data_IF_696957947648
#
_entry.id   IF_696957947648
#
_cell.length_a   1.000
_cell.length_b   1.000
_cell.length_c   1.000
_cell.angle_alpha   90.00
_cell.angle_beta   90.00
_cell.angle_gamma   90.00
#
_symmetry.space_group_name_H-M   'P 1'
#
loop_
_entity.id
_entity.type
_entity.pdbx_description
1 polymer ?
#
# COMPACT_ATOMS: atom_id res chain seq x y z
N UNK A 1 38.69 29.27 18.63
CA UNK A 1 37.12 29.23 17.81
C UNK A 1 37.66 28.81 16.83
N UNK A 2 37.67 27.68 16.71
CA UNK A 2 37.88 26.89 15.45
C UNK A 2 36.87 26.94 13.98
N UNK A 3 36.61 26.97 13.00
CA UNK A 3 35.57 27.07 12.03
C UNK A 3 35.03 25.76 11.67
N UNK A 4 35.43 24.52 12.20
CA UNK A 4 34.77 23.09 11.84
C UNK A 4 33.24 23.09 13.07
N UNK A 5 33.28 23.91 13.84
CA UNK A 5 32.22 23.26 14.55
C UNK A 5 30.79 23.92 13.98
N UNK A 6 31.28 25.16 13.04
CA UNK A 6 29.92 26.09 12.67
C UNK A 6 29.94 25.06 11.16
N UNK A 7 30.62 23.81 10.59
CA UNK A 7 30.47 23.56 9.37
C UNK A 7 29.71 22.01 9.79
N UNK A 8 30.17 21.87 10.93
CA UNK A 8 29.13 20.28 11.39
C UNK A 8 28.02 20.64 11.62
N UNK A 9 28.02 21.83 12.72
CA UNK A 9 26.58 22.13 12.70
C UNK A 9 25.37 22.53 12.14
N UNK A 10 25.63 22.92 10.84
CA UNK A 10 25.59 23.80 9.52
C UNK A 10 25.44 22.30 8.69
N UNK A 11 26.60 21.13 8.66
CA UNK A 11 25.88 19.79 8.10
C UNK A 11 24.55 18.91 8.85
N UNK A 12 24.87 19.29 10.11
CA UNK A 12 23.98 18.69 11.03
C UNK A 12 22.69 19.58 10.67
N UNK A 13 22.30 20.34 10.87
CA UNK A 13 21.26 21.33 10.15
C UNK A 13 20.69 21.16 8.91
N UNK A 14 22.00 20.90 8.03
CA UNK A 14 21.29 20.63 6.67
C UNK A 14 20.73 19.01 6.12
N UNK A 15 21.53 18.14 7.18
CA UNK A 15 21.25 17.23 7.58
C UNK A 15 19.93 16.63 7.99
N UNK A 16 19.51 17.08 8.73
CA UNK A 16 18.21 17.72 9.71
C UNK A 16 16.98 18.19 8.81
N UNK A 17 17.13 18.74 7.60
CA UNK A 17 16.41 19.59 6.25
C UNK A 17 16.45 18.72 5.38
N UNK A 18 17.52 18.64 4.92
CA UNK A 18 17.47 17.39 3.57
C UNK A 18 17.10 15.90 3.43
N UNK A 19 16.42 15.82 4.55
CA UNK A 19 16.16 13.86 5.34
C UNK A 19 14.62 14.11 4.79
N UNK A 20 14.12 14.98 4.52
CA UNK A 20 12.26 14.85 3.69
C UNK A 20 12.35 14.27 2.76
N UNK A 21 12.60 13.95 1.48
CA UNK A 21 12.35 14.07 0.34
C UNK A 21 12.39 12.16 -0.42
N UNK A 22 13.72 11.75 -0.05
CA UNK A 22 13.96 10.64 -0.47
C UNK A 22 12.94 9.36 -0.35
N UNK A 23 12.75 9.00 0.67
CA UNK A 23 11.69 8.04 1.30
C UNK A 23 10.33 8.04 0.71
N UNK A 24 9.98 9.76 0.93
CA UNK A 24 8.38 9.57 0.57
C UNK A 24 8.12 9.39 -1.09
N UNK A 25 9.01 9.36 -1.66
CA UNK A 25 9.15 9.36 -3.36
C UNK A 25 9.27 7.95 -3.91
N UNK A 26 10.32 7.04 -3.21
CA UNK A 26 10.19 5.63 -3.26
C UNK A 26 8.86 5.14 -2.33
N UNK A 27 8.48 5.38 -1.36
CA UNK A 27 7.24 4.92 -1.28
C UNK A 27 5.96 5.24 -1.99
N UNK A 28 6.05 6.25 -2.53
CA UNK A 28 5.07 6.80 -3.65
C UNK A 28 4.88 6.04 -4.89
N UNK A 29 6.28 5.84 -5.53
CA UNK A 29 6.37 4.86 -6.46
C UNK A 29 6.25 3.08 -6.12
N UNK A 30 6.39 2.93 -4.77
CA UNK A 30 5.83 1.38 -4.63
C UNK A 30 4.41 1.25 -4.49
N UNK A 31 3.38 2.30 -3.86
CA UNK A 31 2.16 2.92 -3.95
C UNK A 31 1.65 2.81 -5.23
N UNK A 32 2.23 3.47 -6.36
CA UNK A 32 1.78 3.85 -7.42
C UNK A 32 1.72 2.32 -8.32
N UNK A 33 2.48 1.93 -8.11
CA UNK A 33 2.81 0.43 -9.01
C UNK A 33 2.06 -1.03 -8.46
N UNK A 34 1.81 -0.37 -6.81
CA UNK A 34 0.86 -1.12 -6.44
C UNK A 34 -0.67 -1.12 -6.85
N UNK A 35 -1.18 0.14 -6.38
CA UNK A 35 -2.54 0.87 -7.12
C UNK A 35 -2.36 0.34 -8.77
N UNK A 36 -1.35 0.54 -9.26
CA UNK A 36 -1.29 0.08 -10.65
C UNK A 36 -1.69 -1.72 -11.09
N UNK A 37 -0.81 -2.55 -10.70
CA UNK A 37 -0.80 -3.80 -10.46
C UNK A 37 -2.68 -4.27 -10.01
N UNK A 38 -2.69 -3.83 -8.84
CA UNK A 38 -4.31 -4.26 -8.15
C UNK A 38 -5.54 -3.79 -9.06
N UNK A 39 -5.09 -2.56 -9.19
CA UNK A 39 -6.37 -2.01 -10.58
C UNK A 39 -6.22 -2.57 -11.82
N UNK A 40 -4.90 -3.28 -12.23
CA UNK A 40 -5.42 -3.57 -13.39
C UNK A 40 -5.85 -5.90 -12.88
N UNK A 41 -5.44 -6.09 -11.92
CA UNK A 41 -6.04 -7.44 -11.18
C UNK A 41 -7.79 -7.63 -11.26
N UNK A 42 -8.57 -6.21 -10.87
CA UNK A 42 -9.95 -5.86 -10.45
C UNK A 42 -10.43 -5.52 -11.34
N UNK A 43 -9.82 -5.28 -12.75
CA UNK A 43 -10.47 -5.08 -13.81
C UNK A 43 -10.21 -6.53 -14.69
N UNK A 44 -9.01 -7.18 -14.65
CA UNK A 44 -9.71 -8.72 -15.00
C UNK A 44 -10.22 -9.49 -14.77
N UNK A 45 -10.20 -9.38 -12.97
CA UNK A 45 -11.58 -10.48 -12.42
C UNK A 45 -12.90 -9.62 -13.09
N UNK A 46 -13.21 -8.75 -13.48
CA UNK A 46 -14.04 -8.09 -13.99
C UNK A 46 -14.40 -8.85 -15.81
N UNK A 47 -13.68 -8.58 -16.33
CA UNK A 47 -13.53 -9.66 -17.72
C UNK A 47 -13.83 -10.63 -17.33
N UNK A 48 -13.16 -11.48 -16.44
CA UNK A 48 -13.47 -12.84 -16.02
C UNK A 48 -14.62 -12.79 -15.76
N UNK A 49 -15.34 -12.03 -15.00
CA UNK A 49 -17.13 -12.11 -14.38
C UNK A 49 -18.13 -11.85 -15.96
N UNK A 50 -17.28 -11.55 -16.99
CA UNK A 50 -18.56 -11.39 -18.14
C UNK A 50 -18.16 -12.42 -19.16
N UNK A 51 -17.22 -13.56 -18.76
CA UNK A 51 -17.27 -15.25 -19.18
C UNK A 51 -16.27 -14.90 -20.41
N UNK A 52 -15.69 -13.80 -20.17
CA UNK A 52 -14.92 -13.77 -21.58
C UNK A 52 -12.93 -13.79 -21.10
N UNK A 53 -13.00 -14.53 -19.96
CA UNK A 53 -12.09 -15.58 -19.66
C UNK A 53 -12.22 -16.85 -18.74
N UNK A 54 -11.51 -17.86 -18.89
CA UNK A 54 -11.92 -19.26 -18.52
C UNK A 54 -11.55 -19.04 -17.12
N UNK A 55 -12.43 -19.86 -16.43
CA UNK A 55 -12.09 -20.40 -15.24
C UNK A 55 -11.80 -21.68 -14.73
N UNK A 56 -10.10 -21.51 -13.63
CA UNK A 56 -9.45 -22.44 -13.28
C UNK A 56 -7.67 -21.91 -13.16
N UNK A 57 -6.99 -22.39 -14.20
CA UNK A 57 -5.62 -21.69 -14.11
C UNK A 57 -5.33 -20.43 -14.33
N UNK A 58 -6.60 -20.07 -15.23
CA UNK A 58 -6.07 -18.39 -15.71
C UNK A 58 -6.78 -17.49 -14.51
N UNK A 59 -7.93 -17.93 -14.01
CA UNK A 59 -8.14 -17.16 -12.63
C UNK A 59 -7.46 -17.24 -11.33
N UNK A 60 -6.82 -18.39 -11.36
CA UNK A 60 -5.53 -18.62 -10.38
C UNK A 60 -4.34 -17.44 -11.07
N UNK A 61 -4.09 -17.45 -12.34
CA UNK A 61 -3.15 -16.56 -12.64
C UNK A 61 -3.53 -15.25 -12.60
N UNK A 62 -4.78 -15.01 -12.54
CA UNK A 62 -5.43 -13.70 -12.53
C UNK A 62 -4.90 -13.11 -10.94
N UNK A 63 -5.38 -14.39 -10.21
CA UNK A 63 -5.32 -13.66 -8.50
C UNK A 63 -3.58 -13.59 -8.17
N UNK A 64 -2.89 -14.62 -8.60
CA UNK A 64 -1.43 -14.33 -8.07
C UNK A 64 -0.59 -13.75 -8.92
N UNK A 65 -0.68 -14.16 -9.69
CA UNK A 65 0.34 -12.67 -11.47
C UNK A 65 0.54 -11.60 -10.50
N UNK A 66 -0.53 -10.57 -10.71
CA UNK A 66 -0.34 -8.94 -10.08
C UNK A 66 0.50 -8.81 -8.59
N UNK A 67 0.07 -10.19 -7.52
CA UNK A 67 0.87 -10.14 -6.14
C UNK A 67 2.67 -10.42 -6.65
N UNK A 68 2.96 -12.08 -7.44
CA UNK A 68 3.55 -12.24 -7.60
C UNK A 68 4.67 -10.74 -8.43
N UNK A 69 4.37 -10.22 -9.15
CA UNK A 69 4.82 -9.34 -9.68
C UNK A 69 4.86 -7.62 -8.93
N UNK A 70 3.95 -7.32 -8.12
CA UNK A 70 4.08 -6.61 -7.53
C UNK A 70 5.03 -6.55 -6.44
N UNK A 71 5.43 -8.16 -5.63
CA UNK A 71 6.45 -8.43 -4.77
C UNK A 71 7.75 -7.88 -5.31
N UNK A 72 7.50 -8.67 -6.51
CA UNK A 72 9.12 -8.48 -7.70
C UNK A 72 9.38 -6.91 -7.98
N UNK A 73 8.01 -5.88 -8.01
CA UNK A 73 8.46 -4.97 -8.50
C UNK A 73 9.34 -3.68 -6.84
N UNK A 74 8.21 -4.51 -5.94
CA UNK A 74 8.64 -3.83 -4.55
C UNK A 74 10.08 -4.49 -3.95
N UNK A 75 10.35 -5.51 -4.09
CA UNK A 75 11.79 -5.81 -3.52
C UNK A 75 12.96 -4.99 -4.63
N UNK A 76 12.42 -4.98 -5.91
CA UNK A 76 13.53 -4.43 -6.77
C UNK A 76 13.53 -2.37 -6.33
N UNK A 77 12.75 -1.89 -5.77
CA UNK A 77 12.19 -0.50 -5.33
C UNK A 77 12.57 -0.61 -4.12
N UNK A 78 12.80 -1.25 -3.16
CA UNK A 78 13.60 -1.20 -1.87
C UNK A 78 14.97 -1.49 -1.93
N UNK A 79 15.40 -2.67 -3.39
CA UNK A 79 16.76 -2.69 -3.31
C UNK A 79 17.87 -2.14 -3.93
N UNK A 80 16.94 -0.61 -5.03
CA UNK A 80 17.28 0.36 -5.25
C UNK A 80 17.68 1.48 -4.43
N UNK A 81 16.56 1.68 -3.15
CA UNK A 81 16.19 2.68 -2.28
C UNK A 81 17.58 2.32 -1.31
N UNK A 82 18.11 1.04 -0.85
CA UNK A 82 18.51 1.04 0.48
C UNK A 82 20.28 1.47 0.15
N UNK A 83 20.72 1.21 -1.87
CA UNK A 83 21.51 1.95 -1.82
C UNK A 83 21.88 3.48 -2.25
N UNK A 84 21.03 4.33 -1.26
CA UNK A 84 21.38 5.42 -1.59
C UNK A 84 21.46 5.91 0.34
N UNK A 85 22.47 6.02 0.34
CA UNK A 85 22.76 6.86 2.05
C UNK A 85 21.68 7.88 2.50
N UNK A 86 20.76 8.36 2.43
CA UNK A 86 20.00 8.92 2.86
C UNK A 86 19.89 8.75 4.25
N UNK A 87 20.21 10.08 5.33
CA UNK A 87 19.37 9.64 6.67
C UNK A 87 17.61 9.29 6.19
N UNK A 88 17.53 8.69 7.23
CA UNK A 88 15.79 8.42 7.58
C UNK A 88 15.24 9.39 8.50
N UNK A 89 14.93 10.48 8.13
CA UNK A 89 14.37 10.92 9.86
C UNK A 89 13.44 10.44 10.15
N UNK A 90 13.58 10.59 11.27
CA UNK A 90 12.70 9.98 12.45
C UNK A 90 11.01 9.54 12.31
N UNK A 91 10.47 10.95 11.34
CA UNK A 91 9.06 10.46 11.18
C UNK A 91 9.20 9.30 10.05
N UNK A 92 9.87 9.27 8.88
CA UNK A 92 10.23 8.29 7.80
C UNK A 92 10.50 6.93 8.40
N UNK A 93 11.22 6.72 9.05
CA UNK A 93 11.59 5.90 9.92
C UNK A 93 10.43 5.10 10.83
N UNK A 94 9.22 5.56 11.40
CA UNK A 94 7.90 5.53 12.15
C UNK A 94 6.94 5.16 11.14
N UNK A 95 7.07 5.59 10.12
CA UNK A 95 6.32 5.32 8.82
C UNK A 95 6.73 3.80 8.47
N UNK A 96 7.78 3.96 8.09
CA UNK A 96 8.44 2.72 7.60
C UNK A 96 8.10 1.35 8.14
N UNK A 97 8.26 1.81 9.58
CA UNK A 97 7.85 0.95 10.61
C UNK A 97 6.83 0.22 10.78
N UNK A 98 6.07 0.75 10.73
CA UNK A 98 4.44 0.98 10.81
C UNK A 98 4.00 -0.58 9.44
N UNK A 99 4.60 0.25 8.46
CA UNK A 99 3.87 -0.55 7.53
C UNK A 99 4.69 -1.91 7.17
N UNK A 100 5.75 -2.05 8.18
CA UNK A 100 6.23 -2.69 7.96
C UNK A 100 5.55 -4.08 9.02
N UNK A 101 5.08 -3.62 10.14
CA UNK A 101 4.34 -4.15 10.97
C UNK A 101 3.00 -5.23 10.40
N UNK A 102 2.09 -3.59 9.60
CA UNK A 102 1.31 -3.98 8.70
C UNK A 102 1.35 -5.13 7.97
N UNK A 103 2.64 -5.13 7.36
CA UNK A 103 3.38 -6.40 5.93
C UNK A 103 3.10 -7.45 7.10
N UNK A 104 3.96 -7.89 8.09
CA UNK A 104 3.57 -8.51 8.39
C UNK A 104 2.41 -9.86 9.63
N UNK A 105 1.67 -8.31 10.10
CA UNK A 105 0.03 -8.53 10.30
C UNK A 105 -0.23 -9.43 9.36
N UNK A 106 -0.43 -8.81 7.94
CA UNK A 106 -1.15 -9.44 6.69
C UNK A 106 -0.54 -11.06 6.86
N UNK A 107 0.87 -11.08 6.58
CA UNK A 107 1.09 -12.79 6.93
C UNK A 107 0.86 -13.53 7.85
N UNK A 108 0.51 -13.25 9.33
CA UNK A 108 -0.36 -13.81 10.06
C UNK A 108 -1.68 -13.80 9.91
N UNK A 109 -2.44 -13.54 9.46
CA UNK A 109 -3.57 -13.36 8.82
C UNK A 109 -3.94 -14.37 7.74
N UNK A 110 -3.14 -14.08 6.33
CA UNK A 110 -3.46 -15.57 5.77
C UNK A 110 -3.04 -16.91 6.35
N UNK A 111 -2.17 -16.96 7.04
CA UNK A 111 -1.83 -18.39 8.10
C UNK A 111 -3.32 -18.52 8.86
N UNK A 112 -3.95 -17.53 9.56
CA UNK A 112 -5.14 -17.78 10.14
C UNK A 112 -6.22 -17.89 9.43
N UNK A 113 -6.83 -16.75 8.04
CA UNK A 113 -8.01 -17.10 8.08
C UNK A 113 -7.83 -17.75 6.55
N UNK A 114 -6.69 -18.14 5.94
CA UNK A 114 -6.01 -19.01 5.48
C UNK A 114 -6.77 -20.73 5.90
N UNK A 115 -5.78 -20.78 6.52
CA UNK A 115 -6.43 -22.01 7.97
C UNK A 115 -7.37 -22.14 7.87
N UNK A 116 -8.12 -21.27 7.88
CA UNK A 116 -9.76 -21.60 8.45
C UNK A 116 -10.64 -21.67 7.37
N UNK A 117 -10.19 -20.98 6.43
CA UNK A 117 -11.16 -21.04 5.30
C UNK A 117 -10.54 -22.97 4.30
N UNK A 118 -9.67 -22.94 4.27
CA UNK A 118 -9.28 -24.13 3.50
C UNK A 118 -9.71 -25.46 4.51
N UNK A 119 -10.26 -25.22 5.93
CA UNK A 119 -10.87 -26.23 6.80
C UNK A 119 -12.47 -26.43 6.25
N UNK A 120 -13.05 -24.85 6.91
CA UNK A 120 -14.41 -24.57 6.19
C UNK A 120 -14.49 -24.85 5.02
N UNK A 121 -13.84 -25.10 3.73
CA UNK A 121 -14.16 -24.61 2.42
C UNK A 121 -15.08 -23.61 1.98
N UNK A 122 -15.14 -22.65 2.44
CA UNK A 122 -15.80 -21.42 2.48
C UNK A 122 -14.86 -20.32 1.95
N UNK A 123 -15.37 -20.07 0.09
CA UNK A 123 -14.69 -18.85 -0.23
C UNK A 123 -15.36 -17.69 0.49
N UNK A 124 -16.04 -17.24 1.38
CA UNK A 124 -17.10 -16.45 2.26
C UNK A 124 -15.58 -16.08 3.36
N UNK A 125 -15.40 -17.04 3.79
CA UNK A 125 -14.01 -16.67 4.88
C UNK A 125 -13.00 -16.09 4.24
N UNK A 126 -12.30 -16.45 2.97
CA UNK A 126 -11.55 -15.94 2.39
C UNK A 126 -11.77 -14.92 1.68
N UNK A 127 -12.81 -13.95 1.13
CA UNK A 127 -13.52 -12.77 0.98
C UNK A 127 -12.98 -11.74 2.14
N UNK A 128 -13.34 -12.32 3.56
CA UNK A 128 -13.02 -11.36 4.07
C UNK A 128 -11.51 -11.05 4.43
N UNK A 129 -10.72 -11.61 4.18
CA UNK A 129 -9.02 -11.32 3.96
C UNK A 129 -8.44 -10.33 3.38
N UNK A 130 -9.54 -9.80 2.31
CA UNK A 130 -9.05 -8.68 1.81
C UNK A 130 -9.52 -7.59 2.03
N UNK A 131 -10.88 -7.57 2.68
CA UNK A 131 -11.94 -6.36 3.54
C UNK A 131 -10.69 -6.08 5.06
N UNK A 132 -10.21 -7.29 5.20
CA UNK A 132 -9.44 -6.95 6.68
C UNK A 132 -7.45 -6.12 6.32
N UNK A 133 -7.33 -6.22 5.36
CA UNK A 133 -6.01 -5.96 4.67
C UNK A 133 -6.33 -4.19 4.17
N UNK A 134 -7.58 -3.75 3.62
CA UNK A 134 -7.79 -2.23 3.74
C UNK A 134 -8.27 -1.26 4.64
N UNK A 135 -8.62 -2.09 5.84
CA UNK A 135 -8.95 -1.67 7.24
C UNK A 135 -7.37 -1.77 7.74
N UNK A 136 -6.60 -2.60 7.74
CA UNK A 136 -5.24 -2.04 8.26
C UNK A 136 -4.26 -1.35 7.24
N UNK A 137 -4.99 -0.97 6.14
CA UNK A 137 -4.17 -0.23 5.70
C UNK A 137 -4.71 1.11 5.70
N UNK A 138 -6.54 1.35 5.63
CA UNK A 138 -6.79 2.59 6.43
C UNK A 138 -6.26 3.48 7.65
N UNK A 139 -5.53 1.93 8.91
CA UNK A 139 -5.16 2.45 10.27
C UNK A 139 -3.63 3.11 9.57
N UNK A 140 -2.99 2.27 8.90
CA UNK A 140 -1.87 2.61 8.79
C UNK A 140 -1.50 4.17 7.97
N UNK A 141 -2.80 4.54 7.25
CA UNK A 141 -2.71 5.84 6.64
C UNK A 141 -3.05 6.95 7.36
N UNK A 142 -4.23 6.19 9.24
CA UNK A 142 -4.02 6.92 9.47
C UNK A 142 -3.14 7.55 11.00
N UNK A 143 -2.38 6.82 10.76
CA UNK A 143 -0.91 7.03 11.57
C UNK A 143 -0.50 8.21 10.88
N UNK A 144 -0.27 7.40 9.84
CA UNK A 144 0.38 9.01 8.66
C UNK A 144 -0.13 10.03 8.90
N UNK A 145 -1.30 10.38 8.62
CA UNK A 145 -2.40 11.30 9.02
C UNK A 145 -1.50 11.91 10.82
N UNK A 146 -2.06 11.14 11.40
CA UNK A 146 -1.38 11.80 12.77
C UNK A 146 0.00 11.95 12.85
N UNK A 147 0.89 11.48 12.40
CA UNK A 147 2.11 12.03 12.38
C UNK A 147 2.83 12.79 11.33
N UNK A 148 1.96 13.30 10.01
CA UNK A 148 2.17 14.25 9.17
C UNK A 148 1.74 15.38 9.31
N UNK A 149 -0.18 15.57 9.72
CA UNK A 149 -0.98 16.55 9.91
C UNK A 149 -1.81 16.95 8.78
N UNK A 150 -1.02 16.39 7.57
CA UNK A 150 -2.08 17.00 6.78
C UNK A 150 -3.28 15.87 5.76
N UNK A 151 -4.38 16.91 6.18
CA UNK A 151 -5.40 16.68 6.06
C UNK A 151 -6.09 15.27 4.53
N UNK A 152 -5.14 15.56 3.51
CA UNK A 152 -5.08 14.35 2.17
C UNK A 152 -5.01 13.21 2.59
N UNK A 153 -3.79 12.98 3.69
CA UNK A 153 -3.56 11.63 4.48
C UNK A 153 -4.88 10.96 5.17
N UNK A 154 -5.43 11.63 6.15
CA UNK A 154 -6.71 11.42 6.51
C UNK A 154 -7.68 11.03 5.23
N UNK A 155 -7.93 11.76 4.54
CA UNK A 155 -9.12 11.55 3.24
C UNK A 155 -8.82 10.12 2.64
N UNK A 156 -7.39 9.78 2.36
CA UNK A 156 -7.15 8.29 1.95
C UNK A 156 -7.29 7.59 2.74
N UNK A 157 -7.30 7.70 4.50
CA UNK A 157 -7.20 6.48 5.40
C UNK A 157 -9.03 6.04 5.46
N UNK A 158 -9.58 7.07 5.76
CA UNK A 158 -11.64 7.33 5.60
C UNK A 158 -11.69 6.45 4.56
N UNK A 159 -11.02 6.85 3.21
CA UNK A 159 -11.19 5.93 1.69
C UNK A 159 -10.94 4.24 1.76
N UNK A 160 -10.00 3.86 2.72
CA UNK A 160 -9.59 3.08 2.88
C UNK A 160 -10.60 1.98 3.94
N UNK A 161 -10.78 2.58 4.58
CA UNK A 161 -12.14 2.10 5.49
C UNK A 161 -13.52 1.69 5.18
N UNK A 162 -14.08 2.80 4.53
CA UNK A 162 -15.10 2.96 3.57
C UNK A 162 -14.71 2.25 2.09
N UNK A 163 -13.76 1.96 1.84
CA UNK A 163 -13.97 0.61 0.81
C UNK A 163 -13.87 -0.82 1.53
N UNK A 164 -13.24 -1.31 2.76
CA UNK A 164 -13.06 -2.56 3.26
C UNK A 164 -14.35 -2.57 3.95
N UNK A 165 -15.45 -2.01 4.50
CA UNK A 165 -16.97 -1.79 5.01
C UNK A 165 -17.27 -2.04 3.62
N UNK A 166 -17.37 -1.54 2.91
CA UNK A 166 -18.06 -1.20 1.24
C UNK A 166 -17.91 -2.69 0.66
N UNK A 167 -16.41 -3.00 0.61
CA UNK A 167 -16.34 -4.32 0.14
C UNK A 167 -17.25 -5.76 1.15
N UNK A 168 -16.94 -5.34 2.34
CA UNK A 168 -17.74 -6.60 3.61
C UNK A 168 -19.25 -6.70 3.07
N UNK A 169 -19.81 -5.29 2.74
CA UNK A 169 -21.42 -5.48 2.45
C UNK A 169 -21.90 -6.08 1.54
N UNK A 170 -20.87 -6.02 0.41
CA UNK A 170 -21.06 -6.53 -1.07
C UNK A 170 -20.42 -7.98 -0.97
N UNK A 171 -20.36 -8.71 -0.31
CA UNK A 171 -19.61 -10.10 0.27
C UNK A 171 -20.42 -11.09 -1.17
N UNK A 172 -22.05 -10.81 -0.76
CA UNK A 172 -22.85 -11.36 -1.57
C UNK A 172 -23.02 -11.12 -3.02
N UNK A 173 -22.34 -9.91 -3.59
CA UNK A 173 -22.92 -9.48 -4.88
C UNK A 173 -21.45 -9.49 -5.35
N UNK A 174 -20.80 -10.35 -6.28
CA UNK A 174 -19.35 -10.61 -6.56
C UNK A 174 -19.50 -9.38 -8.00
N UNK A 175 -20.33 -8.69 -8.06
CA UNK A 175 -19.92 -7.88 -9.11
C UNK A 175 -19.57 -6.57 -8.62
N UNK A 176 -20.58 -6.29 -7.44
CA UNK A 176 -20.25 -5.14 -6.60
C UNK A 176 -19.32 -5.07 -5.39
N UNK A 177 -18.61 -6.32 -5.24
CA UNK A 177 -17.32 -6.05 -3.98
C UNK A 177 -16.25 -5.96 -5.48
N UNK A 178 -15.55 -6.07 -6.48
CA UNK A 178 -15.20 -6.23 -7.36
C UNK A 178 -14.96 -4.34 -7.89
N UNK A 179 -16.57 -4.32 -8.19
CA UNK A 179 -16.12 -2.85 -8.57
C UNK A 179 -15.69 -1.48 -6.95
N UNK A 180 -16.43 -2.32 -6.08
CA UNK A 180 -16.03 -0.87 -5.03
C UNK A 180 -14.66 -1.28 -4.54
N UNK A 181 -13.77 -2.80 -4.44
CA UNK A 181 -12.48 -2.98 -4.79
C UNK A 181 -11.59 -2.02 -5.76
N UNK A 182 -11.87 -2.45 -6.64
CA UNK A 182 -11.47 -1.77 -7.78
C UNK A 182 -11.21 0.20 -7.88
N UNK A 183 -12.43 0.80 -7.66
CA UNK A 183 -12.33 2.13 -7.48
C UNK A 183 -11.77 2.36 -6.09
N UNK A 184 -11.58 1.42 -5.33
CA UNK A 184 -10.41 1.85 -4.19
C UNK A 184 -9.35 1.62 -4.12
N UNK A 185 -8.98 1.04 -4.99
CA UNK A 185 -7.52 0.75 -5.31
C UNK A 185 -7.40 2.04 -6.30
N UNK A 186 -8.15 2.16 -7.37
CA UNK A 186 -7.78 3.35 -8.17
C UNK A 186 -7.42 5.01 -7.12
N UNK A 187 -8.75 4.96 -6.43
CA UNK A 187 -8.97 6.47 -5.74
C UNK A 187 -7.72 6.74 -4.90
N UNK A 188 -7.62 5.22 -3.83
CA UNK A 188 -7.09 5.81 -2.24
C UNK A 188 -5.50 5.08 -2.59
N UNK A 189 -5.14 4.51 -3.94
CA UNK A 189 -3.41 3.81 -4.06
C UNK A 189 -2.96 4.72 -4.85
N UNK A 190 -3.87 4.47 -6.55
CA UNK A 190 -3.31 5.07 -7.46
C UNK A 190 -3.11 6.65 -7.13
N UNK A 191 -3.89 7.07 -6.99
CA UNK A 191 -3.88 8.57 -7.14
C UNK A 191 -2.99 9.71 -6.01
N UNK A 192 -3.19 8.83 -5.23
CA UNK A 192 -2.13 9.40 -3.47
C UNK A 192 -0.81 8.83 -3.65
N UNK A 193 -0.33 7.55 -4.89
CA UNK A 193 0.89 7.45 -5.43
C UNK A 193 1.19 8.61 -6.12
N UNK A 194 0.56 8.64 -7.00
CA UNK A 194 1.24 9.58 -7.93
C UNK A 194 1.17 11.30 -7.28
N UNK A 195 0.31 11.13 -6.71
CA UNK A 195 0.60 12.80 -5.86
C UNK A 195 1.58 12.86 -5.33
N UNK A 196 2.11 12.07 -4.49
CA UNK A 196 3.20 11.41 -3.94
C UNK A 196 4.76 12.12 -4.82
N UNK A 197 4.65 11.04 -5.79
CA UNK A 197 5.92 11.59 -6.53
C UNK A 197 5.72 12.45 -7.85
N UNK A 198 4.62 13.38 -7.31
CA UNK A 198 4.69 14.68 -7.67
C UNK A 198 4.81 15.88 -7.24
N UNK A 199 4.79 15.99 -5.26
CA UNK A 199 5.51 17.02 -4.80
C UNK A 199 6.75 17.19 -5.20
N UNK A 200 6.97 18.51 -5.55
CA UNK A 200 8.05 19.13 -5.34
C UNK A 200 9.06 18.92 -4.58
N UNK A 201 10.44 18.78 -4.14
CA UNK A 201 11.43 18.89 -3.27
C UNK A 201 11.25 20.34 -2.88
N UNK A 202 10.59 20.34 -1.26
CA UNK A 202 10.57 21.73 -0.93
C UNK A 202 11.73 21.77 -0.38
N UNK A 203 12.96 22.38 -1.04
CA UNK A 203 13.84 22.88 -0.61
C UNK A 203 14.35 23.57 0.71
#
# INVERSE_FOLDING_TARGET
MTPKSAQDDLAFMRALVDTHGGFQRSFGEAYFAAGLCYGVQMLLHAIQMLGWIGDGAVGLAIGLGPTVVFITLLIWIIARGSRQPTGRGVVSRAVGAMFGAVGAANLALIAVIGSVAWREQSLTIWLIYPCVVLILQGMAWMVVYALRRRAWYGAVAVGWFVTGVGMALAIQNAPAFIAIGGAGFIAFMLVPGWVMMRQPRTA
#
